data_IF_898239584294
#
_entry.id   IF_898239584294
#
_cell.length_a   1.000
_cell.length_b   1.000
_cell.length_c   1.000
_cell.angle_alpha   90.00
_cell.angle_beta   90.00
_cell.angle_gamma   90.00
#
_symmetry.space_group_name_H-M   'P 1'
#
loop_
_entity.id
_entity.type
_entity.pdbx_description
1 polymer ?
#
# COMPACT_ATOMS: atom_id res chain seq x y z
N UNK A 1 -32.07 -6.20 -6.96
CA UNK A 1 -30.63 -6.44 -7.05
C UNK A 1 -30.98 -7.54 -5.95
N UNK A 2 -30.08 -9.03 -5.80
CA UNK A 2 -30.13 -9.61 -5.35
C UNK A 2 -28.56 -9.79 -4.56
N UNK A 3 -28.95 -9.15 -3.20
CA UNK A 3 -27.42 -9.22 -2.42
C UNK A 3 -27.28 -10.45 -2.18
N UNK A 4 -26.39 -11.02 -2.91
CA UNK A 4 -25.66 -12.08 -2.58
C UNK A 4 -24.63 -12.07 -1.12
N UNK A 5 -25.25 -12.87 -0.30
CA UNK A 5 -24.58 -12.64 1.43
C UNK A 5 -23.59 -13.82 0.88
N UNK A 6 -22.19 -13.77 0.81
CA UNK A 6 -21.33 -14.46 0.69
C UNK A 6 -21.43 -15.37 2.71
N UNK A 7 -22.03 -16.57 2.39
CA UNK A 7 -21.86 -17.46 3.49
C UNK A 7 -20.75 -18.14 3.77
N UNK A 8 -19.85 -18.20 2.53
CA UNK A 8 -18.86 -19.92 2.97
C UNK A 8 -17.61 -18.78 2.51
N UNK A 9 -16.91 -19.26 3.53
CA UNK A 9 -15.08 -18.84 2.89
C UNK A 9 -15.02 -19.24 2.17
N UNK A 10 -13.81 -18.61 1.46
CA UNK A 10 -13.07 -19.07 0.07
C UNK A 10 -11.36 -19.09 0.68
N UNK A 11 -10.58 -19.97 0.39
CA UNK A 11 -9.01 -20.09 0.35
C UNK A 11 -8.95 -20.13 -0.89
N UNK A 12 -7.79 -19.03 -1.64
CA UNK A 12 -7.28 -19.23 -2.51
C UNK A 12 -5.56 -19.10 -2.61
N UNK A 13 -5.20 -19.67 -3.85
CA UNK A 13 -3.21 -19.47 -3.77
C UNK A 13 -3.42 -18.61 -5.36
N UNK A 14 -2.40 -17.66 -4.87
CA UNK A 14 -1.71 -16.37 -5.99
C UNK A 14 -0.43 -17.18 -6.21
N UNK A 15 -0.43 -17.24 -7.29
CA UNK A 15 1.08 -17.31 -8.01
C UNK A 15 2.15 -15.94 -8.71
N UNK A 16 3.13 -15.79 -8.21
CA UNK A 16 3.55 -14.35 -8.38
C UNK A 16 5.04 -14.16 -8.63
N UNK A 17 5.14 -13.79 -10.22
CA UNK A 17 6.31 -14.47 -10.65
C UNK A 17 7.37 -12.97 -11.01
N UNK A 18 8.79 -12.87 -10.45
CA UNK A 18 9.48 -11.83 -10.21
C UNK A 18 10.60 -12.38 -11.43
N UNK A 19 10.99 -11.26 -12.35
CA UNK A 19 11.92 -12.10 -13.55
C UNK A 19 13.15 -10.65 -13.57
N UNK A 20 14.01 -10.47 -13.23
CA UNK A 20 14.69 -9.25 -13.38
C UNK A 20 14.19 -7.72 -12.27
N UNK A 21 13.24 -8.02 -11.49
CA UNK A 21 12.77 -7.37 -10.41
C UNK A 21 12.88 -7.34 -9.60
N UNK A 22 12.62 -6.01 -8.57
CA UNK A 22 12.68 -6.16 -7.31
C UNK A 22 10.93 -6.16 -6.58
N UNK A 23 10.82 -7.21 -6.39
CA UNK A 23 9.14 -6.91 -6.08
C UNK A 23 8.77 -6.45 -4.53
N UNK A 24 9.41 -6.88 -3.53
CA UNK A 24 9.30 -5.74 -2.21
C UNK A 24 11.07 -5.36 -1.56
N UNK A 25 11.05 -4.67 -1.80
CA UNK A 25 12.57 -3.68 -1.62
C UNK A 25 12.69 -3.34 -0.13
N UNK A 26 13.74 -3.79 0.81
CA UNK A 26 13.74 -3.07 2.14
C UNK A 26 14.53 -2.27 2.13
N UNK A 27 13.76 -0.94 3.05
CA UNK A 27 14.20 0.70 2.98
C UNK A 27 15.11 0.45 3.94
N UNK A 28 15.50 -0.60 4.99
CA UNK A 28 16.61 -0.77 5.67
C UNK A 28 17.49 -1.00 5.47
N UNK A 29 17.68 -2.01 4.06
CA UNK A 29 18.42 -2.83 3.61
C UNK A 29 19.17 -2.07 2.17
N UNK A 30 19.09 -1.01 2.52
CA UNK A 30 19.02 0.10 1.30
C UNK A 30 18.46 -0.42 -0.52
N UNK A 31 17.14 -1.34 0.02
CA UNK A 31 16.66 -1.16 -1.06
C UNK A 31 16.67 -2.79 -1.63
N UNK A 32 17.45 -3.32 -1.21
CA UNK A 32 17.22 -5.10 -1.31
C UNK A 32 15.67 -5.57 -1.52
N UNK A 33 15.81 -6.94 -2.47
CA UNK A 33 14.55 -7.85 -2.63
C UNK A 33 14.65 -8.32 -1.05
N UNK A 34 13.58 -8.57 -0.56
CA UNK A 34 13.50 -9.13 0.82
C UNK A 34 13.91 -10.65 0.89
N UNK A 35 14.65 -11.33 1.57
CA UNK A 35 14.93 -12.87 1.66
C UNK A 35 15.19 -13.05 3.09
N UNK A 36 14.98 -14.28 3.10
CA UNK A 36 15.62 -15.02 4.70
C UNK A 36 16.88 -15.41 4.46
N UNK A 37 17.64 -14.57 5.64
CA UNK A 37 19.18 -14.85 5.48
C UNK A 37 19.38 -16.36 5.36
N UNK A 38 19.12 -17.05 5.89
CA UNK A 38 19.62 -18.47 6.53
C UNK A 38 18.98 -19.34 4.72
N UNK A 39 17.94 -19.58 4.55
CA UNK A 39 17.26 -20.26 3.50
C UNK A 39 17.66 -19.47 2.01
N UNK A 40 17.25 -17.80 2.20
CA UNK A 40 17.69 -17.56 0.84
C UNK A 40 16.46 -17.63 0.17
N UNK A 41 15.37 -17.95 0.63
CA UNK A 41 13.83 -17.58 0.26
C UNK A 41 13.51 -16.41 0.23
N UNK A 42 13.07 -15.83 -0.93
CA UNK A 42 12.68 -14.26 -1.04
C UNK A 42 11.16 -14.13 -0.11
N UNK A 43 11.22 -13.10 0.24
CA UNK A 43 9.92 -12.71 0.62
C UNK A 43 9.18 -11.88 -0.18
N UNK A 44 7.76 -11.17 -0.02
CA UNK A 44 6.95 -10.25 -0.27
C UNK A 44 5.55 -10.10 0.93
N UNK A 45 5.90 -9.44 1.58
CA UNK A 45 4.90 -9.01 2.71
C UNK A 45 3.32 -8.32 2.28
N UNK A 46 2.24 -8.52 2.60
CA UNK A 46 1.17 -9.54 2.50
C UNK A 46 1.19 -7.35 2.38
N UNK A 47 1.54 -6.43 3.25
CA UNK A 47 0.92 -5.19 3.07
C UNK A 47 1.63 -4.64 1.53
N UNK A 48 2.43 -4.93 0.92
CA UNK A 48 2.74 -5.17 -0.86
C UNK A 48 2.31 -5.11 -1.22
N UNK A 49 1.51 -6.58 -1.49
CA UNK A 49 0.26 -6.75 -2.02
C UNK A 49 -0.66 -6.15 -1.95
N UNK A 50 -1.35 -6.00 -0.58
CA UNK A 50 -2.71 -5.10 0.11
C UNK A 50 -2.24 -3.79 -1.07
N UNK A 51 -0.94 -2.82 -0.98
CA UNK A 51 -0.77 -1.32 -1.82
C UNK A 51 -1.26 -1.33 -3.27
N UNK A 52 -0.52 -2.73 -3.59
CA UNK A 52 -1.08 -3.00 -5.21
C UNK A 52 -2.40 -2.58 -5.54
N UNK A 53 -3.01 -4.12 -4.78
CA UNK A 53 -4.66 -3.39 -5.11
C UNK A 53 -5.02 -2.16 -4.94
N UNK A 54 -4.91 -1.76 -3.21
CA UNK A 54 -5.27 -0.35 -3.33
C UNK A 54 -4.98 0.61 -4.48
N UNK A 55 -3.57 0.61 -4.74
CA UNK A 55 -3.38 1.41 -6.44
C UNK A 55 -4.16 1.22 -7.43
N UNK A 56 -4.76 -0.15 -7.63
CA UNK A 56 -5.30 -0.38 -8.46
C UNK A 56 -6.92 0.12 -8.60
N UNK A 57 -7.01 -0.12 -7.31
CA UNK A 57 -8.76 0.51 -6.91
C UNK A 57 -8.81 2.13 -7.28
N UNK A 58 -7.59 2.26 -6.77
CA UNK A 58 -7.81 4.35 -6.68
C UNK A 58 -7.95 4.70 -8.24
N UNK A 59 -7.11 3.98 -8.92
CA UNK A 59 -7.04 4.40 -10.67
C UNK A 59 -8.01 3.94 -11.36
N UNK A 60 -8.70 2.92 -10.58
CA UNK A 60 -9.91 1.78 -11.84
C UNK A 60 -11.52 2.66 -11.47
N UNK A 61 -11.01 2.81 -10.06
CA UNK A 61 -12.74 3.13 -9.64
C UNK A 61 -12.66 4.89 -8.97
N UNK A 62 -11.81 5.38 -9.56
CA UNK A 62 -11.53 6.88 -9.21
C UNK A 62 -13.05 7.58 -9.14
N UNK A 63 -13.77 7.92 -7.99
CA UNK A 63 -14.50 9.02 -8.30
C UNK A 63 -15.65 8.09 -8.29
N UNK A 64 -16.02 6.97 -7.78
CA UNK A 64 -17.10 5.61 -7.63
C UNK A 64 -17.44 6.09 -5.87
N UNK A 65 -19.22 6.39 -5.64
CA UNK A 65 -18.89 6.21 -4.22
C UNK A 65 -18.69 4.42 -3.44
N UNK A 66 -18.29 5.44 -2.54
CA UNK A 66 -17.97 4.06 -1.51
C UNK A 66 -16.25 3.32 -1.91
N UNK A 67 -15.62 3.52 -3.01
CA UNK A 67 -14.52 3.27 -3.60
C UNK A 67 -13.17 4.07 -2.94
N UNK A 68 -13.21 4.76 -1.94
CA UNK A 68 -12.45 5.53 -1.86
C UNK A 68 -11.33 5.08 -0.98
N UNK A 69 -9.93 5.02 -1.11
CA UNK A 69 -9.55 4.62 -0.26
C UNK A 69 -7.90 5.54 0.53
N UNK A 70 -8.25 4.96 1.99
CA UNK A 70 -7.98 5.83 3.38
C UNK A 70 -6.43 5.77 3.09
N UNK A 71 -5.60 4.58 3.07
CA UNK A 71 -4.46 4.51 3.06
C UNK A 71 -3.77 5.23 1.91
N UNK A 72 -3.29 6.21 1.40
CA UNK A 72 -2.75 6.86 0.37
C UNK A 72 -1.33 7.34 0.98
N UNK A 73 -0.54 7.64 0.17
CA UNK A 73 0.60 8.66 0.57
C UNK A 73 0.20 10.23 1.05
N UNK A 74 0.95 10.33 1.94
CA UNK A 74 0.55 11.91 2.22
C UNK A 74 -0.76 11.98 3.54
N UNK A 75 -1.64 11.23 3.33
CA UNK A 75 -2.99 11.28 3.95
C UNK A 75 -2.45 11.11 5.12
N UNK A 76 -3.26 12.32 6.14
CA UNK A 76 -3.27 12.04 7.97
C UNK A 76 -4.49 11.29 7.81
N UNK A 77 -4.34 10.00 8.65
CA UNK A 77 -5.88 9.25 8.68
C UNK A 77 -6.40 9.44 10.48
N UNK A 78 -5.32 10.57 11.05
CA UNK A 78 -6.11 11.08 12.17
C UNK A 78 -6.95 12.22 11.58
N UNK A 79 -6.76 13.00 10.40
CA UNK A 79 -7.48 13.71 9.57
C UNK A 79 -8.33 13.36 9.34
N UNK A 80 -9.02 12.04 8.58
CA UNK A 80 -9.56 11.73 8.24
C UNK A 80 -10.64 10.82 9.11
N UNK A 81 -10.18 10.04 10.44
CA UNK A 81 -11.20 9.93 11.29
C UNK A 81 -11.81 10.89 12.05
N UNK A 82 -10.96 12.53 12.44
CA UNK A 82 -11.94 13.36 12.78
C UNK A 82 -13.02 13.72 12.07
N UNK A 83 -12.41 13.98 11.04
CA UNK A 83 -13.55 14.44 9.74
C UNK A 83 -15.22 13.17 9.55
N UNK A 84 -14.39 12.01 9.59
CA UNK A 84 -16.06 11.02 9.86
C UNK A 84 -16.75 11.13 11.44
N UNK A 85 -15.87 10.98 12.22
CA UNK A 85 -16.40 11.36 13.38
C UNK A 85 -16.71 12.60 14.15
N UNK A 86 -16.55 13.51 13.23
CA UNK A 86 -17.56 14.87 13.45
C UNK A 86 -18.49 15.04 12.77
N UNK A 87 -18.33 14.32 11.43
CA UNK A 87 -19.90 14.12 10.36
C UNK A 87 -21.11 13.06 11.28
N UNK A 88 -20.37 12.15 11.34
CA UNK A 88 -21.79 11.26 12.33
C UNK A 88 -22.04 11.56 13.81
N UNK A 89 -21.28 12.42 14.27
CA UNK A 89 -21.90 12.89 15.74
C UNK A 89 -22.69 14.12 15.45
N UNK A 90 -22.55 15.09 14.38
CA UNK A 90 -23.46 16.31 14.01
C UNK A 90 -22.48 17.25 14.51
N UNK A 91 -21.35 17.44 14.41
CA UNK A 91 -20.56 18.30 15.20
C UNK A 91 -19.84 18.89 14.59
N UNK A 92 -19.85 20.34 14.47
CA UNK A 92 -18.52 21.22 13.74
C UNK A 92 -17.32 21.20 14.38
N UNK A 93 -17.12 21.03 15.82
CA UNK A 93 -16.24 20.96 16.30
C UNK A 93 -15.93 20.18 17.99
N UNK A 94 -14.78 19.64 17.87
CA UNK A 94 -14.75 18.53 18.81
C UNK A 94 -14.93 19.35 20.36
N UNK A 95 -15.74 19.32 21.25
CA UNK A 95 -15.49 19.90 22.38
C UNK A 95 -15.24 18.98 23.13
N UNK A 96 -13.97 19.73 24.26
CA UNK A 96 -13.09 18.53 25.19
C UNK A 96 -13.49 19.23 26.32
N UNK A 97 -13.53 17.79 26.83
CA UNK A 97 -13.04 16.64 26.81
C UNK A 97 -13.77 15.78 26.02
N UNK A 98 -13.32 15.51 24.95
CA UNK A 98 -14.14 14.68 23.43
C UNK A 98 -14.13 13.57 23.66
N UNK A 99 -14.90 12.66 24.02
CA UNK A 99 -15.08 11.54 23.51
C UNK A 99 -16.24 10.81 22.94
N UNK A 100 -15.96 10.08 21.75
CA UNK A 100 -17.13 9.24 20.64
C UNK A 100 -17.75 8.44 21.35
N UNK A 101 -18.62 8.87 21.40
CA UNK A 101 -20.04 8.28 21.87
C UNK A 101 -20.52 7.34 20.81
N UNK A 102 -20.33 7.25 19.44
CA UNK A 102 -21.12 6.61 18.44
C UNK A 102 -19.51 6.22 17.69
N UNK A 103 -18.82 5.10 18.19
CA UNK A 103 -18.20 4.43 17.84
C UNK A 103 -18.57 3.22 16.77
N UNK A 104 -19.52 2.67 17.14
CA UNK A 104 -20.20 1.69 15.54
C UNK A 104 -20.47 2.49 14.33
N UNK A 105 -21.44 3.18 14.68
CA UNK A 105 -21.56 4.51 13.37
C UNK A 105 -20.62 5.03 12.90
N UNK A 106 -19.53 5.46 13.47
CA UNK A 106 -18.33 5.30 12.38
C UNK A 106 -17.81 4.74 11.95
N UNK A 107 -17.17 3.38 12.43
CA UNK A 107 -17.14 2.15 11.73
C UNK A 107 -17.34 2.24 11.03
N UNK A 108 -19.28 2.32 10.83
CA UNK A 108 -20.03 1.89 9.89
C UNK A 108 -19.67 3.18 8.36
N UNK A 109 -19.61 4.20 9.11
CA UNK A 109 -19.01 5.00 8.21
C UNK A 109 -17.94 4.91 6.97
N UNK A 110 -17.13 4.76 7.87
CA UNK A 110 -15.65 4.06 7.40
C UNK A 110 -16.06 3.42 6.52
N UNK A 111 -16.67 1.92 6.84
CA UNK A 111 -16.69 0.81 5.70
C UNK A 111 -17.63 1.19 4.44
N UNK A 112 -18.73 2.27 4.60
CA UNK A 112 -19.33 2.42 3.67
C UNK A 112 -18.60 3.33 2.50
N UNK A 113 -17.62 4.31 3.25
CA UNK A 113 -17.08 5.64 2.14
C UNK A 113 -15.43 4.64 1.81
N UNK A 114 -14.66 3.71 2.40
CA UNK A 114 -13.76 3.50 1.82
C UNK A 114 -13.34 1.93 1.93
N UNK A 115 -13.42 2.12 0.44
CA UNK A 115 -12.81 -0.13 -0.39
C UNK A 115 -12.06 -0.22 0.97
N UNK A 116 -10.60 -0.07 1.16
CA UNK A 116 -9.76 -0.45 1.79
C UNK A 116 -10.03 -1.04 3.35
N UNK A 117 -10.70 0.05 3.61
CA UNK A 117 -11.27 -0.43 5.35
C UNK A 117 -12.23 -1.50 5.00
N UNK A 118 -13.16 -0.91 4.05
CA UNK A 118 -13.93 -2.15 4.01
C UNK A 118 -13.73 -3.71 3.93
N UNK A 119 -12.53 -3.44 3.59
CA UNK A 119 -12.21 -5.08 2.78
C UNK A 119 -11.33 -5.72 3.51
N UNK A 120 -9.99 -4.98 3.75
CA UNK A 120 -8.77 -5.64 4.46
C UNK A 120 -8.73 -4.97 6.22
N UNK A 121 -9.56 -4.40 6.23
CA UNK A 121 -10.13 -3.59 7.84
C UNK A 121 -8.95 -2.14 8.16
N UNK A 122 -8.47 -1.92 9.42
CA UNK A 122 -7.85 -1.39 9.81
C UNK A 122 -7.97 -0.81 11.08
N UNK A 123 -7.21 -0.36 11.93
CA UNK A 123 -6.97 0.40 13.41
C UNK A 123 -7.23 1.51 13.14
N UNK A 124 -9.04 1.77 13.40
CA UNK A 124 -8.77 3.43 13.30
C UNK A 124 -9.29 3.77 15.11
N UNK A 125 -8.81 3.54 16.01
CA UNK A 125 -8.42 4.05 17.63
C UNK A 125 -7.45 4.77 18.40
N UNK A 126 -6.70 5.03 17.11
CA UNK A 126 -6.10 6.22 17.62
C UNK A 126 -6.88 7.53 17.49
N UNK A 127 -6.55 8.16 18.14
CA UNK A 127 -7.16 9.87 18.45
C UNK A 127 -8.61 9.76 18.75
N UNK A 128 -9.44 9.95 18.07
CA UNK A 128 -10.70 10.40 18.33
C UNK A 128 -11.48 9.02 18.15
N UNK A 129 -10.75 7.74 17.77
CA UNK A 129 -11.51 6.83 18.55
C UNK A 129 -12.80 6.13 17.33
N UNK A 130 -12.19 5.78 16.18
CA UNK A 130 -13.70 5.64 15.22
C UNK A 130 -13.60 3.70 15.17
N UNK A 131 -12.96 3.28 16.37
CA UNK A 131 -12.89 1.54 16.47
C UNK A 131 -11.75 0.92 15.50
N UNK A 132 -11.94 -0.30 15.62
CA UNK A 132 -10.99 -1.26 15.15
C UNK A 132 -12.36 -2.18 14.35
N UNK A 133 -11.67 -2.01 12.97
CA UNK A 133 -12.72 -3.02 11.78
C UNK A 133 -11.54 -4.22 11.19
N UNK A 134 -12.22 -5.28 11.40
CA UNK A 134 -11.55 -6.70 10.53
C UNK A 134 -12.32 -6.59 9.10
N UNK A 135 -11.13 -6.79 8.35
CA UNK A 135 -11.60 -7.03 6.82
C UNK A 135 -12.11 -8.47 6.43
N UNK A 136 -12.82 -8.97 5.46
CA UNK A 136 -12.90 -10.31 5.06
C UNK A 136 -11.91 -10.65 4.56
N UNK A 137 -11.08 -9.75 3.61
CA UNK A 137 -9.92 -10.46 2.92
C UNK A 137 -8.59 -10.01 3.85
N UNK A 138 -8.31 -11.60 3.61
CA UNK A 138 -6.50 -11.57 4.88
C UNK A 138 -5.61 -12.34 3.71
N UNK A 139 -4.38 -11.74 3.93
CA UNK A 139 -4.04 -12.23 2.62
C UNK A 139 -2.33 -12.35 3.85
N UNK A 140 -1.83 -13.59 3.44
CA UNK A 140 -0.06 -14.00 4.28
C UNK A 140 0.72 -13.06 3.16
N UNK A 141 1.83 -13.55 3.75
CA UNK A 141 3.23 -13.01 3.43
C UNK A 141 3.65 -14.23 2.20
N UNK A 142 4.11 -13.38 1.07
CA UNK A 142 4.54 -14.50 0.35
C UNK A 142 6.08 -15.05 0.11
N UNK A 143 5.75 -16.51 0.05
CA UNK A 143 7.36 -17.24 -0.06
C UNK A 143 7.63 -17.29 -1.59
N UNK A 144 9.06 -17.65 -1.30
CA UNK A 144 9.44 -17.94 -3.01
C UNK A 144 9.47 -19.23 -3.48
N UNK A 145 9.29 -20.72 -3.98
CA UNK A 145 9.35 -22.04 -4.17
C UNK A 145 10.05 -22.36 -3.88
N UNK A 146 11.98 -22.01 -4.61
CA UNK A 146 13.23 -21.40 -4.52
C UNK A 146 14.09 -20.79 -3.69
N UNK A 147 15.47 -21.01 -3.43
CA UNK A 147 16.23 -19.71 -2.87
C UNK A 147 16.17 -18.83 -3.88
N UNK A 148 15.92 -17.18 -3.92
CA UNK A 148 16.02 -16.51 -5.02
C UNK A 148 17.60 -15.69 -5.15
N UNK A 149 18.22 -15.64 -6.19
CA UNK A 149 19.50 -15.27 -6.58
C UNK A 149 19.42 -13.63 -6.53
N UNK A 150 19.96 -12.61 -5.69
CA UNK A 150 19.61 -11.04 -6.03
C UNK A 150 20.93 -10.50 -6.86
N UNK A 151 21.27 -9.75 -7.97
CA UNK A 151 21.44 -9.17 -8.72
C UNK A 151 21.95 -7.84 -8.26
N UNK A 152 22.92 -7.50 -8.31
CA UNK A 152 23.32 -5.62 -7.73
C UNK A 152 24.02 -5.15 -9.97
N UNK A 153 22.49 -4.61 -10.31
CA UNK A 153 22.42 -3.93 -12.14
C UNK A 153 22.88 -2.85 -11.31
N UNK A 154 24.21 -2.18 -12.13
CA UNK A 154 24.48 -0.72 -12.51
C UNK A 154 23.63 -0.01 -13.58
N UNK A 155 23.26 1.19 -13.22
CA UNK A 155 22.25 1.73 -13.82
C UNK A 155 23.18 3.50 -14.17
N UNK A 156 23.36 3.47 -15.38
CA UNK A 156 24.15 5.17 -15.66
C UNK A 156 23.00 6.01 -15.90
N UNK A 157 23.06 6.94 -15.44
CA UNK A 157 22.53 8.14 -16.04
C UNK A 157 23.34 9.35 -16.69
N UNK A 158 22.69 9.79 -17.90
CA UNK A 158 23.69 10.44 -18.61
C UNK A 158 23.04 11.87 -18.25
N UNK A 159 22.52 12.52 -17.20
CA UNK A 159 22.87 13.67 -16.36
C UNK A 159 23.37 13.35 -15.41
N UNK A 160 24.55 14.43 -14.78
CA UNK A 160 24.43 14.34 -13.62
C UNK A 160 24.18 15.38 -12.39
N UNK A 161 24.30 15.11 -11.17
CA UNK A 161 24.40 16.06 -10.22
C UNK A 161 25.53 16.25 -8.93
N UNK A 162 25.98 17.52 -9.69
CA UNK A 162 26.91 17.90 -8.14
C UNK A 162 26.35 18.35 -6.44
N UNK A 163 27.32 18.32 -5.70
CA UNK A 163 26.33 18.83 -4.69
C UNK A 163 26.62 20.57 -4.50
N UNK A 164 27.14 21.11 -5.04
CA UNK A 164 27.44 21.80 -5.38
C UNK A 164 25.58 22.87 -5.78
N UNK A 165 25.52 24.14 -4.57
CA UNK A 165 24.89 24.88 -5.02
C UNK A 165 24.91 26.31 -5.55
N UNK A 166 24.99 26.68 -6.56
CA UNK A 166 25.53 28.20 -7.29
C UNK A 166 24.04 29.13 -7.02
N UNK A 167 24.36 30.15 -6.28
CA UNK A 167 23.68 31.29 -6.72
C UNK A 167 23.48 31.96 -7.77
N UNK A 168 23.70 32.20 -9.09
CA UNK A 168 23.38 32.43 -10.33
C UNK A 168 23.11 31.08 -10.82
N UNK A 169 22.67 31.28 -12.46
CA UNK A 169 22.63 30.34 -13.62
C UNK A 169 23.87 30.26 -14.49
N UNK A 170 24.29 31.41 -14.38
CA UNK A 170 25.40 31.53 -15.23
C UNK A 170 26.78 30.92 -14.64
N UNK A 171 26.72 31.17 -13.13
CA UNK A 171 27.44 29.90 -12.55
C UNK A 171 27.04 28.56 -12.71
N UNK A 172 26.05 27.70 -12.83
CA UNK A 172 25.97 26.30 -13.52
C UNK A 172 26.22 25.94 -14.40
N UNK A 173 26.20 27.08 -15.63
CA UNK A 173 26.55 26.65 -16.80
C UNK A 173 28.11 27.07 -16.94
N UNK A 174 28.68 27.81 -16.18
CA UNK A 174 30.64 27.66 -16.23
C UNK A 174 30.51 26.30 -15.88
N UNK A 175 30.23 25.89 -14.42
CA UNK A 175 30.53 24.67 -13.96
C UNK A 175 30.38 23.62 -15.30
N UNK A 176 29.13 23.28 -15.76
CA UNK A 176 28.40 22.32 -16.79
C UNK A 176 29.82 22.33 -17.95
N UNK A 177 30.54 23.53 -18.59
CA UNK A 177 31.39 23.59 -19.52
C UNK A 177 32.31 23.27 -18.49
N UNK A 178 33.10 23.68 -17.68
CA UNK A 178 34.16 22.81 -17.02
C UNK A 178 33.91 21.14 -16.87
N UNK A 179 33.09 20.38 -16.89
CA UNK A 179 32.86 19.55 -16.83
C UNK A 179 33.21 18.41 -18.13
N UNK A 180 33.89 17.46 -18.32
CA UNK A 180 34.19 16.46 -18.81
C UNK A 180 33.02 15.48 -18.91
N UNK A 181 32.34 15.11 -20.66
CA UNK A 181 31.36 14.26 -20.89
C UNK A 181 31.58 12.80 -20.03
N UNK A 182 33.07 12.36 -19.62
CA UNK A 182 32.52 11.08 -18.74
C UNK A 182 32.19 11.79 -17.40
N UNK A 183 32.19 13.04 -16.93
CA UNK A 183 32.08 13.21 -15.73
C UNK A 183 30.46 13.64 -15.51
N UNK A 184 30.04 13.74 -16.47
CA UNK A 184 28.54 14.23 -16.70
C UNK A 184 27.66 13.31 -16.68
N UNK A 185 28.19 11.64 -16.27
CA UNK A 185 27.23 10.81 -15.94
C UNK A 185 27.24 10.31 -14.38
N UNK A 186 25.66 10.02 -13.93
CA UNK A 186 26.13 9.34 -12.63
C UNK A 186 25.84 7.98 -12.84
N UNK A 187 26.10 7.28 -11.67
CA UNK A 187 26.21 5.82 -11.73
C UNK A 187 24.95 5.65 -10.54
N UNK A 188 24.13 4.74 -10.77
CA UNK A 188 23.01 4.11 -9.64
C UNK A 188 22.95 2.65 -9.87
N UNK A 189 23.25 2.28 -8.30
CA UNK A 189 22.57 0.90 -8.44
C UNK A 189 20.93 0.07 -8.03
N UNK A 190 20.38 -0.84 -8.73
CA UNK A 190 19.93 -1.39 -8.81
C UNK A 190 20.30 -2.81 -8.57
N UNK A 191 19.26 -3.36 -7.01
CA UNK A 191 19.03 -4.52 -6.93
C UNK A 191 17.81 -5.16 -7.27
N UNK A 192 18.45 -6.64 -7.80
CA UNK A 192 16.67 -6.94 -8.32
C UNK A 192 16.93 -8.31 -8.43
N UNK A 193 15.99 -9.50 -8.17
CA UNK A 193 16.03 -10.83 -8.47
C UNK A 193 16.12 -11.58 -9.83
N UNK A 194 17.31 -12.22 -9.90
CA UNK A 194 17.27 -12.35 -11.48
C UNK A 194 15.90 -13.65 -11.81
N UNK A 195 15.38 -14.62 -11.10
CA UNK A 195 13.95 -15.19 -10.75
C UNK A 195 13.71 -15.30 -9.62
N UNK A 196 12.35 -15.34 -9.59
CA UNK A 196 11.66 -15.97 -8.57
C UNK A 196 9.97 -16.05 -8.88
N UNK A 197 9.46 -17.45 -7.98
CA UNK A 197 8.47 -17.85 -8.15
C UNK A 197 7.82 -17.43 -6.71
N UNK A 198 6.48 -17.03 -5.87
CA UNK A 198 6.75 -16.83 -5.12
C UNK A 198 4.73 -17.07 -4.96
N UNK A 199 4.45 -17.82 -3.72
CA UNK A 199 3.35 -18.12 -3.46
C UNK A 199 2.42 -17.30 -2.64
N UNK A 200 1.40 -17.15 -2.90
CA UNK A 200 0.79 -16.15 -1.64
C UNK A 200 -0.65 -16.79 -0.94
N UNK A 201 -0.76 -17.43 0.03
CA UNK A 201 -1.81 -17.84 0.60
C UNK A 201 -3.28 -16.32 0.99
N UNK A 202 -3.84 -16.36 0.44
CA UNK A 202 -5.28 -15.60 1.13
C UNK A 202 -6.41 -16.23 1.32
N UNK A 203 -7.11 -15.56 2.17
CA UNK A 203 -8.50 -16.14 2.31
C UNK A 203 -9.46 -14.91 2.45
N UNK A 204 -11.14 -15.36 1.86
CA UNK A 204 -12.25 -14.06 2.11
C UNK A 204 -13.08 -14.95 2.66
N UNK A 205 -13.05 -14.28 4.41
CA UNK A 205 -14.21 -15.03 5.30
C UNK A 205 -15.40 -13.90 5.23
N UNK A 206 -16.16 -13.96 5.53
CA UNK A 206 -17.34 -13.06 6.05
C UNK A 206 -17.47 -13.35 7.49
N UNK A 207 -17.42 -14.30 8.25
CA UNK A 207 -16.74 -14.43 9.41
C UNK A 207 -16.22 -13.88 10.37
N UNK A 208 -15.12 -13.09 9.97
CA UNK A 208 -14.24 -12.27 10.38
C UNK A 208 -14.37 -10.58 10.04
N UNK A 209 -16.35 -11.08 9.56
CA UNK A 209 -16.59 -9.37 9.79
C UNK A 209 -17.64 -8.89 11.23
N UNK A 210 -17.12 -8.16 11.80
CA UNK A 210 -17.89 -8.17 12.88
C UNK A 210 -19.37 -7.17 12.63
N UNK A 211 -18.58 -6.60 11.73
CA UNK A 211 -19.79 -5.70 11.12
C UNK A 211 -21.22 -6.03 10.25
N UNK A 212 -22.36 -6.03 9.95
CA UNK A 212 -23.23 -6.61 9.03
C UNK A 212 -22.69 -6.29 7.72
N UNK A 213 -23.08 -7.18 6.69
CA UNK A 213 -23.17 -7.43 5.36
C UNK A 213 -22.53 -6.34 4.33
N UNK A 214 -21.45 -7.31 4.05
CA UNK A 214 -20.44 -7.40 3.31
C UNK A 214 -21.47 -7.07 1.74
N UNK A 215 -21.67 -5.83 0.94
CA UNK A 215 -21.62 -5.64 -0.37
C UNK A 215 -20.65 -5.66 -0.91
N UNK A 216 -19.77 -6.68 -1.51
CA UNK A 216 -19.06 -6.88 -2.34
C UNK A 216 -19.36 -6.13 -3.83
N UNK A 217 -19.04 -4.99 -4.13
CA UNK A 217 -19.23 -4.81 -5.84
C UNK A 217 -19.13 -5.85 -6.46
N UNK A 218 -20.37 -6.55 -7.28
CA UNK A 218 -20.12 -7.27 -8.22
C UNK A 218 -19.33 -7.23 -9.10
N UNK A 219 -17.95 -8.08 -9.16
CA UNK A 219 -17.63 -8.23 -10.47
C UNK A 219 -17.93 -8.24 -11.32
N UNK A 220 -18.47 -7.94 -12.41
CA UNK A 220 -19.04 -8.41 -13.60
C UNK A 220 -18.10 -9.19 -14.13
N UNK A 221 -18.05 -10.38 -14.54
CA UNK A 221 -17.36 -11.11 -14.97
C UNK A 221 -17.86 -10.83 -17.07
N UNK A 222 -17.02 -10.39 -17.69
CA UNK A 222 -16.95 -10.02 -18.46
C UNK A 222 -17.07 -11.26 -19.06
#
# INVERSE_FOLDING_TARGET
QRQMCIRDSYTFTMLVEAKLANPNGDPDMGNLPRQDIETEIGIITDVAFKRRIRNYIDVAYAGEDGMDILMRNGVSINKEIAKIVLEVNGEEKFAEPFKNKKVPESAAAFCKRFWDVRTFGGVLSTGRNAGQITGPVQLGMAESVDPIHIEDMTITRMCYTDGNDFSTIEDYEREEAEHDEQTKRTMGEKKVVSYGLYVVQGTISPSSVSYTHLTLPTICTV
#
